data_IF_985149236935
#
_entry.id   IF_985149236935
#
_cell.length_a   1.000
_cell.length_b   1.000
_cell.length_c   1.000
_cell.angle_alpha   90.00
_cell.angle_beta   90.00
_cell.angle_gamma   90.00
#
_symmetry.space_group_name_H-M   'P 1'
#
loop_
_entity.id
_entity.type
_entity.pdbx_description
1 polymer ?
#
# COMPACT_ATOMS: atom_id res chain seq x y z
N UNK A 1 0.61 -20.68 53.33
CA UNK A 1 1.21 -20.24 51.53
C UNK A 1 0.20 -20.15 51.11
N UNK A 2 0.41 -19.19 50.44
CA UNK A 2 -1.34 -19.44 49.95
C UNK A 2 -1.06 -18.93 48.02
N UNK A 3 -0.90 -20.15 47.31
CA UNK A 3 -0.26 -19.63 45.94
C UNK A 3 -2.22 -18.96 45.19
N UNK A 4 -1.50 -18.10 44.68
CA UNK A 4 -2.15 -17.34 43.71
C UNK A 4 -1.98 -17.54 42.18
N UNK A 5 -3.17 -18.59 41.68
CA UNK A 5 -3.22 -18.74 40.10
C UNK A 5 -3.93 -17.63 39.63
N UNK A 6 -3.02 -17.04 38.75
CA UNK A 6 -3.45 -15.82 37.83
C UNK A 6 -4.05 -16.62 36.32
N UNK A 7 -5.31 -17.07 36.39
CA UNK A 7 -5.61 -17.16 34.91
C UNK A 7 -5.44 -16.24 34.00
N UNK A 8 -4.92 -16.02 32.53
CA UNK A 8 -4.51 -15.00 31.69
C UNK A 8 -5.55 -15.73 30.52
N UNK A 9 -6.53 -14.68 30.90
CA UNK A 9 -7.01 -15.02 29.23
C UNK A 9 -7.06 -14.52 28.34
N UNK A 10 -6.63 -15.45 27.33
CA UNK A 10 -6.51 -14.74 26.16
C UNK A 10 -7.62 -14.53 25.26
N UNK A 11 -7.79 -13.07 25.19
CA UNK A 11 -8.94 -12.71 24.02
C UNK A 11 -8.50 -12.97 22.63
N UNK A 12 -8.45 -14.05 21.82
CA UNK A 12 -8.38 -13.79 20.54
C UNK A 12 -9.42 -12.65 20.00
N UNK A 13 -9.17 -11.49 19.33
CA UNK A 13 -10.05 -10.86 18.69
C UNK A 13 -9.96 -11.30 17.01
N UNK A 14 -10.76 -11.61 16.18
CA UNK A 14 -10.71 -12.16 15.09
C UNK A 14 -11.62 -10.68 14.09
N UNK A 15 -9.88 -10.18 13.84
CA UNK A 15 -10.41 -9.11 12.99
C UNK A 15 -10.91 -9.34 11.62
N UNK A 16 -12.34 -9.08 11.36
CA UNK A 16 -13.11 -9.10 10.03
C UNK A 16 -12.45 -8.55 9.12
N UNK A 17 -12.34 -8.96 7.60
CA UNK A 17 -11.85 -8.31 6.65
C UNK A 17 -13.16 -7.52 5.91
N UNK A 18 -13.05 -6.45 6.01
CA UNK A 18 -14.33 -5.50 5.33
C UNK A 18 -14.18 -6.08 3.81
N UNK A 19 -15.04 -6.64 3.16
CA UNK A 19 -14.92 -6.68 1.74
C UNK A 19 -15.87 -5.61 0.92
N UNK A 20 -15.14 -4.69 0.20
CA UNK A 20 -15.10 -2.95 -0.75
C UNK A 20 -15.50 -4.17 -1.99
N UNK A 21 -16.35 -4.04 -2.02
CA UNK A 21 -17.26 -3.97 -3.73
C UNK A 21 -17.41 -2.87 -4.48
N UNK A 22 -16.25 -3.02 -5.63
CA UNK A 22 -16.34 -1.75 -6.36
C UNK A 22 -16.81 -2.21 -7.83
N UNK A 23 -17.65 -2.44 -8.57
CA UNK A 23 -17.90 -2.42 -10.30
C UNK A 23 -16.93 -1.52 -10.78
N UNK A 24 -16.43 -2.17 -11.57
CA UNK A 24 -15.34 -1.42 -12.76
C UNK A 24 -16.06 -1.86 -13.98
N UNK A 25 -16.16 -0.83 -14.82
CA UNK A 25 -16.51 -0.86 -16.32
C UNK A 25 -15.68 -0.49 -16.93
N UNK A 26 -16.11 -1.44 -18.23
CA UNK A 26 -14.93 -1.79 -19.66
C UNK A 26 -14.24 -2.12 -19.62
N UNK A 27 -14.76 -3.30 -20.96
CA UNK A 27 -13.74 -4.19 -21.81
C UNK A 27 -13.64 -5.62 -21.50
N UNK A 28 -14.35 -6.49 -22.38
CA UNK A 28 -14.72 -8.13 -22.23
C UNK A 28 -14.96 -8.41 -20.98
N UNK A 29 -16.05 -8.40 -20.46
CA UNK A 29 -17.26 -8.61 -19.50
C UNK A 29 -16.71 -10.49 -19.68
N UNK A 30 -15.84 -10.79 -18.83
CA UNK A 30 -15.26 -12.39 -18.40
C UNK A 30 -16.21 -12.05 -17.32
N UNK A 31 -17.55 -13.01 -17.11
CA UNK A 31 -18.49 -13.53 -16.74
C UNK A 31 -17.82 -14.15 -14.94
N UNK A 32 -17.01 -13.80 -14.04
CA UNK A 32 -15.85 -14.37 -13.46
C UNK A 32 -17.18 -14.45 -12.15
N UNK A 33 -17.41 -15.30 -11.52
CA UNK A 33 -18.24 -15.54 -10.30
C UNK A 33 -17.61 -15.26 -8.78
N UNK A 34 -17.76 -14.51 -7.82
CA UNK A 34 -17.48 -13.44 -6.66
C UNK A 34 -15.95 -13.38 -6.78
N UNK A 35 -15.82 -11.66 -6.97
CA UNK A 35 -14.69 -11.20 -6.15
C UNK A 35 -13.89 -11.95 -4.63
N UNK A 36 -12.98 -12.65 -5.03
CA UNK A 36 -11.60 -13.09 -4.09
C UNK A 36 -11.22 -11.83 -3.49
N UNK A 37 -11.81 -12.14 -2.20
CA UNK A 37 -11.41 -10.25 -1.26
C UNK A 37 -10.13 -10.20 -1.15
N UNK A 38 -8.89 -8.96 -1.45
CA UNK A 38 -8.23 -8.68 -1.16
C UNK A 38 -7.76 -8.85 0.20
N UNK A 39 -7.23 -9.58 1.09
CA UNK A 39 -6.49 -9.51 2.59
C UNK A 39 -5.97 -8.60 2.54
N UNK A 40 -5.84 -7.83 3.45
CA UNK A 40 -5.49 -6.69 4.26
C UNK A 40 -5.03 -6.16 5.29
N UNK A 41 -4.03 -6.91 6.28
CA UNK A 41 -3.98 -6.61 7.34
C UNK A 41 -3.08 -4.99 7.21
N UNK A 42 -3.28 -4.43 8.16
CA UNK A 42 -3.04 -3.01 8.30
C UNK A 42 -1.61 -2.94 9.63
N UNK A 43 -1.05 -2.21 9.47
CA UNK A 43 0.07 -2.01 10.31
C UNK A 43 -0.66 -2.06 12.13
N UNK A 44 -0.34 -2.86 12.75
CA UNK A 44 -0.90 -2.28 14.15
C UNK A 44 0.68 -3.05 14.73
N UNK A 45 1.03 -1.92 15.55
CA UNK A 45 1.70 -1.64 16.85
C UNK A 45 0.91 -2.40 18.25
N UNK A 46 1.27 -3.08 18.64
CA UNK A 46 0.70 -3.93 20.01
C UNK A 46 -1.00 -4.34 19.46
N UNK A 47 -1.46 -4.38 18.96
CA UNK A 47 -2.58 -4.92 18.27
C UNK A 47 -3.66 -3.28 18.41
N UNK A 48 -2.92 -2.29 18.04
CA UNK A 48 -3.86 -0.80 17.85
C UNK A 48 -3.44 -0.11 16.15
N UNK A 49 -4.26 0.28 15.69
CA UNK A 49 -3.95 1.18 14.13
C UNK A 49 -3.22 2.43 14.71
N UNK A 50 -2.20 2.35 14.68
CA UNK A 50 -1.51 3.39 15.06
C UNK A 50 -1.17 4.23 13.84
N UNK A 51 -2.18 4.79 13.44
CA UNK A 51 -2.29 6.02 12.55
C UNK A 51 -1.04 7.40 13.24
N UNK A 52 0.11 6.99 13.58
CA UNK A 52 1.23 7.69 14.36
C UNK A 52 0.89 9.48 13.29
N UNK A 53 1.06 10.46 13.88
CA UNK A 53 0.90 11.62 13.61
C UNK A 53 1.94 11.91 12.75
N UNK A 54 2.31 12.89 12.18
CA UNK A 54 3.24 13.17 11.64
C UNK A 54 3.99 13.79 12.53
N UNK A 55 5.79 13.07 12.67
CA UNK A 55 6.52 14.09 13.12
C UNK A 55 6.55 15.49 12.84
N UNK A 56 7.10 16.66 14.15
CA UNK A 56 7.29 17.66 13.67
C UNK A 56 8.24 17.70 13.03
N UNK A 57 8.01 19.27 11.82
CA UNK A 57 8.78 19.71 10.82
C UNK A 57 9.85 20.14 12.34
N UNK A 58 11.50 19.81 11.85
CA UNK A 58 12.51 20.41 12.56
C UNK A 58 13.07 21.13 12.03
N UNK A 59 13.14 21.62 10.54
CA UNK A 59 13.53 22.33 10.13
C UNK A 59 15.06 21.95 9.00
N UNK A 60 15.15 20.88 9.32
CA UNK A 60 16.06 19.44 8.20
C UNK A 60 15.20 19.47 7.49
N UNK A 61 15.89 19.13 6.07
CA UNK A 61 15.02 19.18 5.22
C UNK A 61 15.06 17.88 4.51
N UNK A 62 16.16 16.86 5.06
CA UNK A 62 16.36 15.68 5.01
C UNK A 62 15.64 15.04 6.25
N UNK A 63 14.65 15.58 7.19
CA UNK A 63 14.03 14.80 7.59
C UNK A 63 13.41 13.43 6.50
N UNK A 64 13.45 12.42 7.09
CA UNK A 64 13.08 11.07 6.64
C UNK A 64 11.53 10.35 7.28
N UNK A 65 10.53 10.39 6.80
CA UNK A 65 9.28 9.59 7.53
C UNK A 65 8.71 8.84 7.01
N UNK A 66 9.15 7.67 7.42
CA UNK A 66 8.13 6.47 6.87
C UNK A 66 6.75 6.16 7.32
N UNK A 67 5.53 5.53 6.41
CA UNK A 67 4.61 5.23 7.22
C UNK A 67 3.84 3.73 6.79
N UNK A 68 3.77 2.82 7.42
CA UNK A 68 3.56 1.58 6.71
C UNK A 68 1.98 1.57 7.28
N UNK A 69 1.73 1.05 5.73
CA UNK A 69 -0.53 1.12 6.23
C UNK A 69 -0.43 0.23 6.01
N UNK A 70 0.02 -1.01 5.90
CA UNK A 70 -0.40 -2.51 5.83
C UNK A 70 1.14 -3.10 6.06
N UNK A 71 1.04 -4.05 6.67
CA UNK A 71 1.98 -5.01 7.57
C UNK A 71 2.36 -6.18 6.28
N UNK A 72 1.22 -6.55 5.63
CA UNK A 72 0.55 -7.69 4.09
C UNK A 72 -0.42 -7.47 3.71
N UNK A 73 -0.41 -7.19 2.08
CA UNK A 73 -1.86 -6.83 1.47
C UNK A 73 -1.40 -8.32 0.39
N UNK A 74 -2.63 -9.31 0.43
CA UNK A 74 -2.63 -10.30 -0.41
C UNK A 74 -3.35 -10.32 -1.22
N UNK A 75 -3.37 -10.72 -2.77
CA UNK A 75 -4.44 -10.78 -3.63
C UNK A 75 -4.14 -12.34 -3.93
N UNK A 76 -4.70 -13.24 -3.59
CA UNK A 76 -4.63 -15.08 -3.95
C UNK A 76 -6.45 -15.55 -4.74
N UNK A 77 -5.88 -15.53 -5.79
CA UNK A 77 -6.98 -15.88 -6.71
C UNK A 77 -7.07 -17.54 -7.25
N UNK A 78 -8.45 -17.92 -7.73
CA UNK A 78 -8.24 -19.58 -8.02
C UNK A 78 -8.26 -19.24 -9.80
N UNK A 79 -8.25 -20.11 -10.48
CA UNK A 79 -8.33 -19.97 -12.05
C UNK A 79 -9.24 -19.69 -12.61
N UNK A 80 -10.20 -19.19 -12.01
CA UNK A 80 -11.86 -18.92 -12.72
C UNK A 80 -11.94 -17.53 -11.66
N UNK A 81 -11.31 -16.81 -11.22
CA UNK A 81 -11.43 -15.56 -9.93
C UNK A 81 -10.29 -14.77 -10.47
N UNK A 82 -10.50 -13.21 -10.02
CA UNK A 82 -9.82 -12.10 -10.12
C UNK A 82 -9.79 -11.32 -8.90
N UNK A 83 -8.60 -10.56 -8.15
CA UNK A 83 -8.47 -9.22 -7.34
C UNK A 83 -7.56 -8.27 -8.07
N UNK A 84 -8.48 -7.33 -7.34
CA UNK A 84 -7.68 -6.00 -7.40
C UNK A 84 -7.84 -5.22 -6.65
N UNK A 85 -6.75 -4.51 -5.99
CA UNK A 85 -6.58 -3.62 -5.07
C UNK A 85 -6.27 -1.98 -5.48
N UNK A 86 -7.29 -1.00 -5.25
CA UNK A 86 -6.65 0.33 -5.70
C UNK A 86 -6.66 1.44 -4.41
N UNK A 87 -5.99 2.32 -4.07
CA UNK A 87 -5.76 3.02 -3.06
C UNK A 87 -5.32 4.54 -3.46
N UNK A 88 -5.22 5.70 -3.17
CA UNK A 88 -4.20 6.37 -3.20
C UNK A 88 -3.73 6.81 -1.86
N UNK A 89 -2.56 7.36 -1.44
CA UNK A 89 -1.98 7.29 -0.41
C UNK A 89 -1.68 8.89 -0.66
N UNK A 90 -2.13 9.50 0.14
CA UNK A 90 -1.99 11.52 0.20
C UNK A 90 -0.77 11.91 1.08
N UNK A 91 0.29 12.62 1.36
CA UNK A 91 1.13 12.92 2.22
C UNK A 91 0.34 14.09 2.98
N UNK A 92 0.77 14.14 4.71
CA UNK A 92 0.19 15.17 5.07
C UNK A 92 0.34 16.99 4.67
N UNK A 93 -0.05 17.99 5.28
CA UNK A 93 0.40 19.23 5.00
C UNK A 93 1.90 19.32 5.74
N UNK A 94 2.38 20.02 4.86
CA UNK A 94 3.95 20.16 5.20
C UNK A 94 4.79 19.30 4.95
N UNK A 95 4.19 18.21 3.84
CA UNK A 95 5.30 16.67 3.94
C UNK A 95 4.95 16.72 1.70
N UNK A 96 5.67 15.74 1.49
CA UNK A 96 5.83 15.64 0.12
C UNK A 96 6.24 14.14 0.08
N UNK A 97 5.76 13.03 -0.65
CA UNK A 97 5.55 11.50 -1.28
C UNK A 97 7.38 11.86 -1.37
N UNK A 98 8.44 11.07 -1.22
CA UNK A 98 9.30 10.40 -1.41
C UNK A 98 9.72 8.70 -2.26
N UNK A 99 9.14 8.18 -1.89
CA UNK A 99 9.00 6.84 -2.45
C UNK A 99 8.29 5.87 -1.96
N UNK A 100 7.47 4.65 -2.78
CA UNK A 100 7.12 3.99 -2.08
C UNK A 100 7.70 3.11 -1.53
N UNK A 101 7.00 2.24 -0.49
CA UNK A 101 7.89 1.24 1.05
C UNK A 101 6.77 -0.17 0.61
N UNK A 102 7.99 -0.74 -0.34
CA UNK A 102 6.89 -2.63 0.17
C UNK A 102 7.94 -3.50 -0.33
N UNK A 103 7.85 -4.91 0.01
CA UNK A 103 8.68 -6.06 -0.30
C UNK A 103 7.91 -7.08 -0.73
N UNK A 104 8.58 -7.28 -1.80
CA UNK A 104 7.23 -8.31 -2.79
C UNK A 104 7.52 -10.15 -1.95
N UNK A 105 7.04 -10.26 -1.28
CA UNK A 105 6.60 -12.55 -0.77
C UNK A 105 6.21 -13.04 -1.74
N UNK A 106 5.10 -12.46 -2.58
CA UNK A 106 5.21 -13.67 -3.81
C UNK A 106 4.56 -13.33 -4.60
N UNK A 107 4.77 -13.51 -5.73
CA UNK A 107 4.47 -12.95 -7.40
C UNK A 107 4.53 -14.38 -8.21
N UNK A 108 3.35 -14.65 -8.26
CA UNK A 108 2.83 -16.04 -9.00
C UNK A 108 1.74 -15.43 -10.52
N UNK A 109 2.35 -16.05 -11.30
CA UNK A 109 1.40 -16.28 -12.65
C UNK A 109 1.22 -14.51 -13.13
N UNK A 110 -0.39 -14.64 -13.04
CA UNK A 110 -0.62 -13.78 -13.57
C UNK A 110 -1.00 -12.46 -12.88
N UNK A 111 0.07 -11.65 -12.30
CA UNK A 111 0.15 -10.52 -11.04
C UNK A 111 0.87 -9.16 -12.19
N UNK A 112 0.00 -8.29 -11.30
CA UNK A 112 0.48 -7.01 -11.60
C UNK A 112 0.52 -6.15 -10.16
N UNK A 113 1.16 -5.08 -9.67
CA UNK A 113 1.42 -4.00 -8.80
C UNK A 113 2.39 -2.58 -9.69
N UNK A 114 1.51 -1.52 -9.26
CA UNK A 114 2.09 -0.44 -9.86
C UNK A 114 1.75 1.15 -9.03
N UNK A 115 2.83 1.77 -8.79
CA UNK A 115 2.68 2.94 -8.16
C UNK A 115 2.93 4.26 -9.17
N UNK A 116 1.90 5.27 -8.78
CA UNK A 116 1.84 6.73 -9.87
C UNK A 116 2.08 7.75 -8.85
N UNK A 117 2.96 8.40 -8.99
CA UNK A 117 2.89 9.58 -8.44
C UNK A 117 1.91 10.45 -8.85
N UNK A 118 1.08 11.27 -8.01
CA UNK A 118 0.09 12.49 -8.36
C UNK A 118 -0.23 13.52 -7.42
N UNK A 119 -1.03 14.33 -7.94
CA UNK A 119 -1.18 15.10 -7.01
C UNK A 119 0.55 16.17 -7.09
N UNK A 120 0.67 16.41 -8.18
CA UNK A 120 1.77 17.32 -8.42
C UNK A 120 1.58 19.08 -8.12
N UNK A 121 2.86 19.36 -7.57
CA UNK A 121 2.67 21.22 -6.98
C UNK A 121 2.68 21.84 -8.10
N UNK A 122 1.65 22.51 -8.38
CA UNK A 122 1.58 24.10 -9.51
C UNK A 122 2.73 24.69 -9.60
N UNK A 123 3.65 25.03 -10.40
CA UNK A 123 4.52 25.76 -10.70
C UNK A 123 5.39 25.87 -9.83
N UNK A 124 6.13 24.32 -9.71
CA UNK A 124 6.78 24.07 -8.97
C UNK A 124 8.38 24.56 -9.09
N UNK A 125 9.32 25.18 -8.60
CA UNK A 125 10.42 25.67 -8.84
C UNK A 125 11.89 24.69 -9.20
N UNK A 126 11.11 23.72 -8.60
CA UNK A 126 11.87 21.84 -8.73
C UNK A 126 11.58 21.30 -9.81
N UNK A 127 12.89 21.09 -10.81
CA UNK A 127 12.12 19.75 -11.87
C UNK A 127 13.19 18.47 -11.63
N UNK A 128 12.64 17.55 -11.75
CA UNK A 128 11.60 16.89 -11.58
C UNK A 128 10.22 17.63 -10.73
N UNK A 129 9.47 17.84 -10.63
CA UNK A 129 8.52 18.36 -9.76
C UNK A 129 8.24 17.51 -8.70
N UNK A 130 7.80 18.33 -7.88
CA UNK A 130 7.30 17.38 -6.25
C UNK A 130 6.22 17.33 -6.34
N UNK A 131 5.69 15.75 -5.64
CA UNK A 131 4.18 15.55 -5.48
C UNK A 131 3.62 15.07 -4.33
N UNK A 132 2.26 14.67 -3.49
CA UNK A 132 1.94 14.51 -2.49
C UNK A 132 1.13 13.49 -2.62
N UNK A 133 0.60 13.26 -3.76
CA UNK A 133 -0.47 11.57 -3.80
C UNK A 133 1.01 10.61 -4.42
N UNK A 134 0.40 9.25 -3.84
CA UNK A 134 0.83 7.61 -4.72
C UNK A 134 -0.53 7.11 -4.66
N UNK A 135 -0.65 6.66 -5.97
CA UNK A 135 -1.80 5.97 -6.24
C UNK A 135 -1.14 4.43 -6.56
N UNK A 136 -1.49 3.61 -5.60
CA UNK A 136 -1.49 2.50 -5.42
C UNK A 136 -2.09 1.00 -6.02
N UNK A 137 -1.64 0.26 -7.21
CA UNK A 137 -2.73 -0.63 -7.74
C UNK A 137 -1.87 -1.87 -7.14
N UNK A 138 -2.88 -2.84 -7.50
CA UNK A 138 -2.04 -4.19 -7.10
C UNK A 138 -3.45 -5.03 -7.92
N UNK A 139 -3.07 -6.43 -8.41
CA UNK A 139 -4.21 -7.23 -8.74
C UNK A 139 -3.95 -8.62 -9.36
N UNK A 140 -4.41 -9.48 -9.33
CA UNK A 140 -4.28 -10.84 -10.02
C UNK A 140 -5.22 -11.48 -10.56
N UNK A 141 -5.09 -12.24 -11.59
CA UNK A 141 -6.00 -13.18 -12.43
C UNK A 141 -6.19 -14.06 -12.81
N UNK A 142 -6.61 -15.46 -12.61
CA UNK A 142 -6.57 -16.90 -13.11
C UNK A 142 -6.50 -16.85 -14.21
N UNK A 143 -6.02 -17.94 -14.21
CA UNK A 143 -5.94 -18.52 -16.16
C UNK A 143 -7.04 -17.91 -16.90
N UNK A 144 -8.28 -18.24 -16.46
CA UNK A 144 -9.68 -18.75 -17.13
C UNK A 144 -9.86 -19.71 -18.16
N UNK A 145 -9.05 -20.78 -17.81
CA UNK A 145 -9.02 -21.34 -18.91
C UNK A 145 -9.74 -22.90 -17.66
N UNK A 146 -10.95 -23.76 -18.02
CA UNK A 146 -11.41 -25.08 -17.54
C UNK A 146 -10.06 -25.77 -17.82
N UNK A 147 -9.19 -26.12 -18.66
CA UNK A 147 -7.98 -27.19 -18.67
C UNK A 147 -7.21 -26.89 -18.34
N UNK A 148 -6.98 -25.54 -17.96
CA UNK A 148 -5.06 -25.20 -17.29
C UNK A 148 -5.76 -24.29 -16.05
N UNK A 149 -6.60 -25.09 -15.01
CA UNK A 149 -6.56 -24.54 -13.60
C UNK A 149 -5.71 -23.98 -12.68
N UNK A 150 -5.05 -22.96 -13.27
CA UNK A 150 -4.37 -22.07 -12.28
C UNK A 150 -4.23 -21.10 -11.97
N UNK A 151 -4.41 -20.87 -10.34
CA UNK A 151 -4.33 -19.69 -9.89
C UNK A 151 -3.33 -18.32 -10.03
N UNK A 152 -3.60 -17.78 -9.19
CA UNK A 152 -2.52 -16.26 -9.01
C UNK A 152 -2.45 -15.87 -7.48
N UNK A 153 -1.12 -15.28 -7.67
CA UNK A 153 -0.77 -14.59 -5.81
C UNK A 153 0.35 -13.61 -6.07
N UNK A 154 -0.03 -12.24 -5.78
CA UNK A 154 0.64 -11.58 -5.40
C UNK A 154 0.34 -11.18 -3.90
N UNK A 155 1.48 -10.79 -2.90
CA UNK A 155 1.80 -10.51 -1.83
C UNK A 155 2.69 -9.85 -1.51
N UNK A 156 2.48 -8.54 -0.62
CA UNK A 156 3.52 -7.37 -0.45
C UNK A 156 3.52 -7.33 0.88
N UNK A 157 4.91 -7.02 1.52
CA UNK A 157 4.68 -6.90 3.02
C UNK A 157 4.85 -5.52 3.05
N UNK A 158 5.07 -4.57 4.32
CA UNK A 158 5.73 -3.59 4.93
C UNK A 158 4.99 -1.97 3.86
N UNK A 159 3.56 -2.13 3.57
CA UNK A 159 3.23 -1.45 1.70
C UNK A 159 2.96 0.18 2.60
N UNK A 160 3.44 0.87 2.26
CA UNK A 160 3.28 2.49 2.64
C UNK A 160 4.11 3.25 1.82
N UNK A 161 4.90 4.18 2.27
CA UNK A 161 5.20 5.25 1.48
C UNK A 161 6.55 6.20 2.26
N UNK A 162 7.17 6.42 2.17
CA UNK A 162 7.75 7.38 2.36
C UNK A 162 8.01 8.60 2.61
N UNK A 163 8.12 9.75 2.83
CA UNK A 163 8.08 11.54 3.30
C UNK A 163 9.30 11.85 3.51
N UNK A 164 9.54 13.24 3.23
CA UNK A 164 10.30 14.62 3.15
C UNK A 164 9.65 14.96 2.99
N UNK A 165 10.39 16.35 3.84
CA UNK A 165 9.83 18.01 3.84
C UNK A 165 9.18 18.24 2.69
N UNK A 166 8.27 19.36 2.47
CA UNK A 166 7.57 19.87 1.25
C UNK A 166 8.27 20.99 1.01
N UNK A 167 9.29 21.40 1.77
CA UNK A 167 10.65 22.25 1.89
C UNK A 167 11.51 21.77 0.87
N UNK A 168 11.83 20.35 0.81
CA UNK A 168 13.20 19.81 0.65
C UNK A 168 13.22 20.34 -1.18
N UNK A 169 14.60 20.87 -1.31
CA UNK A 169 14.48 20.77 -2.74
C UNK A 169 15.03 19.43 -3.53
N UNK A 170 15.55 19.31 -4.91
CA UNK A 170 15.86 18.33 -5.86
C UNK A 170 17.51 17.39 -4.50
N UNK A 171 18.27 18.08 -4.70
CA UNK A 171 19.27 17.57 -4.49
C UNK A 171 19.34 17.25 -2.44
N UNK A 172 18.30 17.79 -1.85
CA UNK A 172 17.54 17.22 -0.63
C UNK A 172 16.75 15.71 -0.96
N UNK A 173 16.22 16.00 -2.36
CA UNK A 173 15.33 14.09 -2.65
C UNK A 173 16.23 13.70 -2.79
N UNK A 174 17.35 13.49 -3.94
CA UNK A 174 18.29 12.72 -4.53
C UNK A 174 19.07 12.05 -2.82
N UNK A 175 19.98 12.86 -2.47
CA UNK A 175 20.27 12.43 -1.24
C UNK A 175 19.41 11.67 -0.13
N UNK A 176 18.08 12.01 -0.13
CA UNK A 176 17.65 10.62 0.33
C UNK A 176 16.84 9.39 0.00
N UNK A 177 17.33 9.58 -1.47
CA UNK A 177 17.02 8.72 -2.50
C UNK A 177 15.39 8.55 -2.48
N UNK A 178 14.67 9.30 -3.15
CA UNK A 178 13.69 9.73 -3.61
C UNK A 178 13.50 9.50 -4.74
N UNK A 179 12.50 8.77 -5.08
CA UNK A 179 11.78 8.93 -6.75
C UNK A 179 11.69 10.34 -7.46
N UNK A 180 12.43 10.31 -8.32
CA UNK A 180 11.90 11.27 -9.01
C UNK A 180 11.54 11.21 -10.21
N UNK A 181 10.31 10.79 -10.29
CA UNK A 181 9.68 10.23 -12.16
C UNK A 181 9.44 12.01 -12.82
N UNK A 182 9.74 11.89 -14.22
CA UNK A 182 9.49 12.97 -14.32
C UNK A 182 7.87 13.17 -14.68
N UNK A 183 7.05 14.45 -14.80
CA UNK A 183 6.59 15.10 -15.11
C UNK A 183 6.19 16.19 -16.40
N UNK A 184 5.45 16.36 -17.47
CA UNK A 184 5.61 16.30 -18.24
C UNK A 184 4.60 18.01 -18.44
#
# INVERSE_FOLDING_TARGET
MKYLVICLLFVSVSVSADTVTKKGSNGRDKEYPEECGVTAEKFLLNGRNVTEAPPKLTGDNRQIWNKIIYSRITCDVNWNQYCEHKETFVAPAGWQICKPLYKVEANMNRTSHRWTPGNWYTNDPESPDRYRSLDFYMGADGSGNLFNQWGSKISLLDVGYSMIPASATNDDRYECGCNMPPHD
#
